data_IF_753607549910
#
_entry.id   IF_753607549910
#
_cell.length_a   1.000
_cell.length_b   1.000
_cell.length_c   1.000
_cell.angle_alpha   90.00
_cell.angle_beta   90.00
_cell.angle_gamma   90.00
#
_symmetry.space_group_name_H-M   'P 1'
#
loop_
_entity.id
_entity.type
_entity.pdbx_description
1 polymer ?
#
# COMPACT_ATOMS: atom_id res chain seq x y z
N UNK A 1 10.13 2.71 -25.98
CA UNK A 1 10.72 1.66 -25.32
C UNK A 1 8.55 1.82 -24.62
N UNK A 2 7.69 1.92 -25.41
CA UNK A 2 6.59 1.56 -25.39
C UNK A 2 5.29 0.93 -25.47
N UNK A 3 6.13 -0.29 -26.49
CA UNK A 3 5.11 -1.08 -27.10
C UNK A 3 4.82 -2.42 -26.50
N UNK A 4 5.21 -2.82 -25.00
CA UNK A 4 4.88 -3.72 -24.47
C UNK A 4 4.96 -4.84 -25.03
N UNK A 5 6.27 -5.40 -26.14
CA UNK A 5 6.60 -6.44 -26.56
C UNK A 5 7.83 -7.13 -25.84
N UNK A 6 7.98 -8.54 -25.80
CA UNK A 6 8.64 -9.71 -24.97
C UNK A 6 8.30 -10.76 -25.66
N UNK A 7 9.58 -11.45 -25.31
CA UNK A 7 9.29 -12.77 -25.58
C UNK A 7 9.91 -13.78 -24.45
N UNK A 8 9.04 -14.54 -23.91
CA UNK A 8 8.79 -15.72 -22.77
C UNK A 8 10.14 -16.61 -23.34
N UNK A 9 11.36 -16.85 -22.69
CA UNK A 9 11.83 -18.37 -23.00
C UNK A 9 10.95 -19.62 -22.82
N UNK A 10 11.55 -20.93 -23.60
CA UNK A 10 11.31 -21.62 -23.79
C UNK A 10 10.98 -22.89 -22.42
N UNK A 11 12.04 -22.36 -21.65
CA UNK A 11 12.72 -23.13 -20.30
C UNK A 11 11.47 -22.62 -19.30
N UNK A 12 10.80 -21.68 -19.31
CA UNK A 12 10.02 -20.48 -18.66
C UNK A 12 8.38 -21.98 -18.41
N UNK A 13 7.78 -22.41 -17.11
CA UNK A 13 6.84 -23.07 -16.85
C UNK A 13 5.48 -22.31 -16.95
N UNK A 14 4.79 -22.81 -18.07
CA UNK A 14 3.57 -22.51 -18.64
C UNK A 14 2.15 -21.51 -17.76
N UNK A 15 2.64 -22.02 -16.36
CA UNK A 15 2.10 -21.43 -15.35
C UNK A 15 2.30 -19.92 -15.18
N UNK A 16 4.05 -19.60 -15.16
CA UNK A 16 4.63 -18.57 -15.00
C UNK A 16 4.60 -17.84 -15.85
N UNK A 17 4.57 -18.11 -17.33
CA UNK A 17 4.68 -17.47 -18.57
C UNK A 17 3.08 -16.70 -18.61
N UNK A 18 2.11 -17.46 -18.76
CA UNK A 18 0.60 -16.89 -18.36
C UNK A 18 0.44 -15.70 -17.71
N UNK A 19 1.17 -15.93 -15.95
CA UNK A 19 1.24 -14.87 -15.13
C UNK A 19 1.89 -13.47 -15.37
N UNK A 20 3.02 -13.94 -16.33
CA UNK A 20 4.31 -12.92 -16.47
C UNK A 20 3.58 -12.10 -17.43
N UNK A 21 2.97 -12.54 -18.74
CA UNK A 21 1.64 -12.33 -19.96
C UNK A 21 0.79 -11.48 -19.02
N UNK A 22 -0.17 -11.23 -17.92
CA UNK A 22 -0.98 -10.75 -18.08
C UNK A 22 -0.74 -9.48 -16.83
N UNK A 23 0.50 -9.68 -16.29
CA UNK A 23 1.72 -8.80 -15.18
C UNK A 23 1.75 -7.61 -16.28
N UNK A 24 2.81 -8.14 -17.41
CA UNK A 24 3.50 -7.10 -18.16
C UNK A 24 2.62 -6.35 -19.56
N UNK A 25 1.35 -6.24 -19.31
CA UNK A 25 0.04 -5.32 -20.26
C UNK A 25 0.52 -3.95 -19.71
N UNK A 26 0.54 -3.69 -21.05
CA UNK A 26 1.03 -2.02 -21.54
C UNK A 26 -0.20 -1.02 -20.84
N UNK A 27 -1.61 -1.71 -21.33
CA UNK A 27 -2.82 -1.11 -20.59
C UNK A 27 -3.13 -1.39 -19.48
N UNK A 28 -3.38 -0.17 -18.58
CA UNK A 28 -3.13 -0.39 -17.15
C UNK A 28 -4.37 -1.31 -16.68
N UNK A 29 -5.77 -0.61 -17.67
CA UNK A 29 -7.12 -1.36 -17.29
C UNK A 29 -7.14 -2.94 -17.63
N UNK A 30 -6.38 -3.16 -18.69
CA UNK A 30 -6.22 -4.60 -18.38
C UNK A 30 -5.18 -5.55 -18.25
N UNK A 31 -4.34 -5.19 -17.30
CA UNK A 31 -3.68 -5.65 -16.08
C UNK A 31 -3.93 -6.23 -15.19
N UNK A 32 -3.88 -7.56 -15.18
CA UNK A 32 -4.06 -8.89 -13.85
C UNK A 32 -4.04 -7.53 -12.63
N UNK A 33 -5.22 -8.15 -11.94
CA UNK A 33 -5.17 -7.12 -10.54
C UNK A 33 -4.51 -7.84 -9.21
N UNK A 34 -3.97 -7.08 -8.21
CA UNK A 34 -3.51 -8.14 -7.25
C UNK A 34 -4.37 -9.29 -6.64
N UNK A 35 -5.72 -9.40 -6.34
CA UNK A 35 -6.81 -10.13 -6.00
C UNK A 35 -6.51 -11.16 -6.84
N UNK A 36 -6.34 -11.34 -8.09
CA UNK A 36 -6.17 -12.12 -9.19
C UNK A 36 -4.74 -12.95 -9.36
N UNK A 37 -3.63 -12.23 -9.03
CA UNK A 37 -2.36 -12.78 -9.11
C UNK A 37 -2.40 -13.39 -7.63
N UNK A 38 -3.21 -13.38 -6.64
CA UNK A 38 -2.94 -13.82 -5.28
C UNK A 38 -3.70 -15.36 -5.56
N UNK A 39 -5.00 -15.45 -6.70
CA UNK A 39 -5.94 -16.78 -7.37
C UNK A 39 -4.43 -17.47 -8.10
N UNK A 40 -3.79 -16.59 -8.65
CA UNK A 40 -2.90 -17.68 -9.83
C UNK A 40 -2.77 -19.17 -9.61
N UNK A 41 -2.78 -20.15 -10.38
CA UNK A 41 -2.12 -21.17 -9.90
C UNK A 41 -0.55 -21.29 -9.63
N UNK A 42 0.05 -20.71 -9.89
CA UNK A 42 1.75 -20.55 -9.70
C UNK A 42 1.72 -20.25 -8.59
N UNK A 43 0.85 -18.82 -7.85
CA UNK A 43 0.69 -18.18 -6.77
C UNK A 43 0.68 -18.91 -5.58
N UNK A 44 -0.59 -19.64 -5.55
CA UNK A 44 -0.85 -21.01 -5.24
C UNK A 44 -0.51 -22.39 -5.01
N UNK A 45 0.67 -22.43 -5.59
CA UNK A 45 1.65 -23.73 -5.72
C UNK A 45 2.93 -23.38 -5.25
N UNK A 46 3.20 -21.92 -5.40
CA UNK A 46 4.52 -21.99 -4.40
C UNK A 46 4.25 -20.76 -3.21
N UNK A 47 3.26 -20.68 -2.79
CA UNK A 47 3.02 -19.96 -1.51
C UNK A 47 3.29 -20.87 -0.57
N UNK A 48 4.38 -21.39 -0.22
CA UNK A 48 4.87 -22.06 0.90
C UNK A 48 5.49 -21.11 1.90
N UNK A 49 5.32 -19.62 1.53
CA UNK A 49 6.20 -18.58 2.36
C UNK A 49 4.36 -18.10 2.55
N UNK A 50 4.59 -17.96 4.34
CA UNK A 50 3.04 -17.75 4.74
C UNK A 50 3.04 -16.34 4.57
N UNK A 51 2.30 -15.98 4.11
CA UNK A 51 2.12 -14.00 4.14
C UNK A 51 2.50 -13.68 5.09
N UNK A 52 3.50 -13.02 4.88
CA UNK A 52 4.04 -11.73 5.94
C UNK A 52 2.76 -10.91 5.39
N UNK A 53 2.15 -10.62 6.63
CA UNK A 53 0.46 -9.67 6.21
C UNK A 53 1.21 -8.19 6.19
N UNK A 54 1.82 -7.74 5.30
CA UNK A 54 2.08 -6.00 5.11
C UNK A 54 0.82 -5.83 4.04
N UNK A 55 -0.41 -5.20 5.35
CA UNK A 55 -1.32 -4.42 4.81
C UNK A 55 -0.97 -3.37 4.04
N UNK A 56 -1.05 -2.55 2.87
CA UNK A 56 -1.03 -1.26 2.63
C UNK A 56 -1.26 -0.46 3.63
N UNK A 57 -0.90 0.34 3.80
CA UNK A 57 -0.57 1.48 4.46
C UNK A 57 -2.21 2.57 4.02
N UNK A 58 -2.57 2.31 2.88
CA UNK A 58 -3.72 2.94 2.71
C UNK A 58 -5.12 2.21 2.88
N UNK A 59 -4.96 1.11 3.43
CA UNK A 59 -5.86 0.14 3.64
C UNK A 59 -6.09 0.09 5.43
N UNK A 60 -5.23 1.14 5.79
CA UNK A 60 -5.62 0.88 7.86
C UNK A 60 -6.17 1.99 7.65
N UNK A 61 -5.93 2.89 6.80
CA UNK A 61 -7.05 3.96 7.15
C UNK A 61 -8.56 4.08 7.65
N UNK A 62 -8.93 4.34 8.37
CA UNK A 62 -10.11 3.78 9.18
C UNK A 62 -10.00 2.90 10.34
N UNK A 63 -8.76 2.15 10.02
CA UNK A 63 -8.60 1.06 10.83
C UNK A 63 -8.25 1.40 12.81
N UNK A 64 -8.00 2.61 12.51
CA UNK A 64 -7.24 3.42 13.96
C UNK A 64 -8.40 4.06 14.27
N UNK A 65 -8.53 3.93 16.10
CA UNK A 65 -9.50 4.99 16.65
C UNK A 65 -8.48 6.72 16.48
N UNK A 66 -9.53 7.42 15.97
CA UNK A 66 -9.02 8.84 15.84
C UNK A 66 -8.20 9.50 17.40
N UNK A 67 -7.53 10.39 17.03
CA UNK A 67 -6.82 10.57 18.58
C UNK A 67 -7.28 12.16 19.22
N UNK A 68 -7.59 11.77 19.95
CA UNK A 68 -8.29 13.24 20.81
C UNK A 68 -6.77 14.14 21.22
N UNK A 69 -7.66 15.49 21.08
CA UNK A 69 -6.64 16.60 21.10
C UNK A 69 -6.19 16.60 22.24
N UNK A 70 -6.42 16.40 23.18
CA UNK A 70 -5.85 15.76 24.44
C UNK A 70 -4.54 15.17 25.27
N UNK A 71 -4.88 14.11 24.21
CA UNK A 71 -3.80 13.09 23.79
C UNK A 71 -2.77 13.00 23.09
N UNK A 72 -2.79 13.79 22.49
CA UNK A 72 -1.48 14.40 20.98
C UNK A 72 -0.16 14.54 21.79
N UNK A 73 0.88 13.61 21.06
CA UNK A 73 2.28 13.95 21.44
C UNK A 73 2.68 14.68 20.60
N UNK A 74 3.03 16.03 20.83
CA UNK A 74 3.72 17.03 20.51
C UNK A 74 5.36 16.56 19.61
N UNK A 75 5.92 15.01 20.39
CA UNK A 75 6.95 14.85 19.43
C UNK A 75 6.92 14.12 18.04
N UNK A 76 5.72 13.70 18.34
CA UNK A 76 5.22 13.05 16.85
C UNK A 76 4.88 14.22 16.15
N UNK A 77 4.01 15.36 16.60
CA UNK A 77 3.46 16.21 15.47
C UNK A 77 4.53 17.09 14.57
N UNK A 78 5.66 17.34 15.23
CA UNK A 78 6.93 17.64 14.68
C UNK A 78 7.54 16.97 13.74
N UNK A 79 7.55 15.47 14.22
CA UNK A 79 7.83 14.51 13.04
C UNK A 79 7.17 14.27 11.87
N UNK A 80 5.92 14.36 11.99
CA UNK A 80 4.91 14.52 11.16
C UNK A 80 5.32 15.93 9.98
N UNK A 81 4.91 16.73 10.65
CA UNK A 81 5.28 18.36 10.03
C UNK A 81 6.32 18.39 9.54
N UNK A 82 7.54 17.94 9.71
CA UNK A 82 9.20 17.57 9.22
C UNK A 82 9.29 16.51 7.91
N UNK A 83 8.11 15.55 8.05
CA UNK A 83 8.06 15.20 7.18
C UNK A 83 6.63 15.39 5.83
N UNK A 84 6.26 16.64 6.13
CA UNK A 84 5.83 17.27 5.17
C UNK A 84 4.28 17.62 5.13
N UNK A 85 3.30 16.70 6.84
CA UNK A 85 2.07 16.49 6.31
C UNK A 85 1.12 17.22 7.03
N UNK A 86 2.28 18.33 7.82
CA UNK A 86 1.70 19.81 8.49
C UNK A 86 1.78 20.92 7.29
N UNK A 87 1.20 20.75 6.03
CA UNK A 87 1.17 22.01 5.10
C UNK A 87 0.27 23.40 5.65
N UNK A 88 -0.53 23.21 6.35
CA UNK A 88 -1.33 24.31 6.72
C UNK A 88 -0.99 24.96 8.16
N UNK A 89 -1.03 24.16 9.32
CA UNK A 89 -0.48 24.68 10.53
C UNK A 89 -0.26 23.01 11.47
N UNK A 90 -0.27 23.34 12.70
CA UNK A 90 0.13 22.18 13.86
C UNK A 90 -1.49 22.16 14.17
N UNK A 91 -2.02 22.97 14.38
CA UNK A 91 -3.49 23.05 14.93
C UNK A 91 -4.50 22.21 13.66
N UNK A 92 -4.00 22.20 12.04
CA UNK A 92 -4.68 21.71 11.04
C UNK A 92 -4.63 19.97 11.09
N UNK A 93 -3.30 20.00 11.71
CA UNK A 93 -2.83 18.44 11.55
C UNK A 93 -3.10 17.93 12.75
N UNK A 94 -3.30 18.39 14.00
CA UNK A 94 -4.23 18.31 15.30
C UNK A 94 -5.72 18.04 14.60
N UNK A 95 -6.32 18.54 14.33
CA UNK A 95 -7.69 18.35 13.95
C UNK A 95 -8.03 17.25 12.99
N UNK A 96 -7.15 17.00 11.83
CA UNK A 96 -7.39 15.96 11.08
C UNK A 96 -7.05 14.40 11.99
N UNK A 97 -5.96 15.13 12.60
CA UNK A 97 -6.04 13.42 13.71
C UNK A 97 -7.11 13.35 14.15
N UNK A 98 -7.76 14.36 14.52
CA UNK A 98 -9.35 13.90 15.40
C UNK A 98 -10.60 13.68 14.22
N UNK A 99 -10.22 13.84 13.55
CA UNK A 99 -11.18 13.27 12.26
C UNK A 99 -11.06 12.27 11.91
N UNK A 100 -10.37 11.18 12.11
CA UNK A 100 -10.05 10.05 12.08
C UNK A 100 -9.75 9.73 10.72
N UNK A 101 -9.13 10.44 9.68
CA UNK A 101 -9.56 10.26 8.32
C UNK A 101 -8.05 10.50 7.78
N UNK A 102 -7.42 9.59 7.28
CA UNK A 102 -6.31 10.06 6.51
C UNK A 102 -4.75 9.52 7.22
N UNK A 103 -3.87 9.11 6.09
CA UNK A 103 -2.91 8.58 6.11
C UNK A 103 -2.14 9.00 7.36
N UNK A 104 -1.79 10.39 7.54
CA UNK A 104 -1.75 11.32 9.05
C UNK A 104 -1.87 10.29 10.09
N UNK A 105 -3.10 10.00 10.49
CA UNK A 105 -3.47 9.12 11.27
C UNK A 105 -3.09 7.92 11.83
N UNK A 106 -2.29 6.76 10.37
CA UNK A 106 -1.86 5.86 10.17
C UNK A 106 -0.34 6.06 10.64
N UNK A 107 0.07 7.26 10.17
CA UNK A 107 1.76 7.62 10.24
C UNK A 107 1.91 8.01 11.71
N UNK A 108 1.08 8.18 12.30
CA UNK A 108 0.74 8.99 13.76
C UNK A 108 0.75 7.78 14.92
N UNK A 109 -0.17 6.85 14.09
CA UNK A 109 -0.08 5.16 15.27
C UNK A 109 0.50 4.43 15.05
N UNK A 110 1.37 4.83 13.95
CA UNK A 110 2.76 3.53 13.53
C UNK A 110 4.35 4.37 14.31
N UNK A 111 4.52 5.74 15.07
CA UNK A 111 5.01 6.18 15.19
C UNK A 111 5.24 6.58 16.70
N UNK A 112 3.55 5.93 17.67
CA UNK A 112 3.56 5.66 18.55
C UNK A 112 4.10 4.74 19.44
#
# INVERSE_FOLDING_TARGET
VKSGIFTIPKFVHPDIADLIQRMLVADPARRIAIKDIKRHPFWLRNSHIPPRRIVPVNDLVGSFTPVKQEDVDEEIVLSLMSLGWGVDDEEGLIQRLGEGKGLELVYYRILE
#
